data_IF_838942624590
#
_entry.id   IF_838942624590
#
_cell.length_a   1.000
_cell.length_b   1.000
_cell.length_c   1.000
_cell.angle_alpha   90.00
_cell.angle_beta   90.00
_cell.angle_gamma   90.00
#
_symmetry.space_group_name_H-M   'P 1'
#
loop_
_entity.id
_entity.type
_entity.pdbx_description
1 polymer ?
#
# COMPACT_ATOMS: atom_id res chain seq x y z
N UNK A 1 13.54 5.25 -10.44
CA UNK A 1 13.63 3.86 -11.24
C UNK A 1 14.49 3.72 -12.58
N UNK A 2 15.29 2.97 -12.36
CA UNK A 2 15.65 2.64 -14.21
C UNK A 2 15.77 1.15 -14.62
N UNK A 3 14.84 1.33 -15.65
CA UNK A 3 14.54 -0.16 -15.73
C UNK A 3 14.68 -0.55 -17.28
N UNK A 4 15.98 -1.48 -17.76
CA UNK A 4 16.24 -2.03 -19.13
C UNK A 4 14.77 -2.43 -19.92
N UNK A 5 14.30 -2.05 -21.26
CA UNK A 5 13.27 -2.63 -21.83
C UNK A 5 13.43 -4.17 -21.73
N UNK A 6 14.32 -4.57 -22.12
CA UNK A 6 14.38 -5.74 -22.28
C UNK A 6 13.83 -6.72 -20.88
N UNK A 7 13.79 -6.22 -20.05
CA UNK A 7 13.53 -6.68 -18.46
C UNK A 7 11.70 -6.02 -18.36
N UNK A 8 11.46 -5.21 -19.54
CA UNK A 8 9.76 -5.25 -19.40
C UNK A 8 9.07 -6.15 -20.35
N UNK A 9 9.89 -6.27 -21.36
CA UNK A 9 9.33 -8.04 -22.64
C UNK A 9 9.39 -8.63 -22.01
N UNK A 10 10.80 -9.15 -20.91
CA UNK A 10 10.53 -10.20 -20.34
C UNK A 10 9.50 -10.96 -19.43
N UNK A 11 9.39 -10.06 -18.32
CA UNK A 11 8.51 -10.27 -17.28
C UNK A 11 7.24 -9.44 -17.11
N UNK A 12 7.23 -8.81 -18.40
CA UNK A 12 5.75 -7.70 -18.34
C UNK A 12 5.62 -6.60 -17.79
N UNK A 13 4.86 -6.17 -18.10
CA UNK A 13 4.78 -4.40 -17.03
C UNK A 13 4.13 -4.49 -15.98
N UNK A 14 4.03 -3.76 -15.12
CA UNK A 14 3.68 -3.43 -13.72
C UNK A 14 1.56 -3.87 -13.81
N UNK A 15 1.26 -3.77 -13.14
CA UNK A 15 -0.34 -4.51 -13.32
C UNK A 15 -0.95 -3.34 -12.78
N UNK A 16 -1.98 -2.79 -13.73
CA UNK A 16 -2.59 -1.97 -13.76
C UNK A 16 -4.07 -1.64 -12.68
N UNK A 17 -4.03 -3.80 -12.34
CA UNK A 17 -5.41 -3.72 -11.85
C UNK A 17 -5.02 -3.82 -10.35
N UNK A 18 -3.60 -3.13 -9.65
CA UNK A 18 -3.84 -3.02 -8.12
C UNK A 18 -3.85 -0.91 -8.66
N UNK A 19 -4.08 -0.40 -9.44
CA UNK A 19 -4.63 1.11 -9.22
C UNK A 19 -3.42 1.95 -9.17
N UNK A 20 -3.39 2.30 -7.60
CA UNK A 20 -2.27 2.66 -6.84
C UNK A 20 -1.51 2.09 -5.56
N UNK A 21 -0.53 2.12 -5.25
CA UNK A 21 0.11 1.66 -4.13
C UNK A 21 0.48 0.68 -4.16
N UNK A 22 1.77 -0.31 -3.90
CA UNK A 22 2.09 -1.76 -3.96
C UNK A 22 2.44 -2.02 -5.35
N UNK A 23 2.53 -1.22 -6.55
CA UNK A 23 2.40 -1.72 -7.88
C UNK A 23 4.37 -2.16 -8.15
N UNK A 24 5.05 -0.99 -7.42
CA UNK A 24 6.42 -1.65 -7.34
C UNK A 24 7.10 -2.79 -6.43
N UNK A 25 6.52 -3.12 -5.43
CA UNK A 25 6.62 -4.04 -4.52
C UNK A 25 6.11 -5.46 -5.76
N UNK A 26 4.88 -5.41 -6.05
CA UNK A 26 4.87 -6.72 -7.16
C UNK A 26 5.71 -6.91 -7.55
N UNK A 27 6.09 -6.00 -8.72
CA UNK A 27 6.94 -5.48 -9.98
C UNK A 27 7.92 -6.42 -9.29
N UNK A 28 8.63 -5.71 -8.41
CA UNK A 28 10.06 -6.09 -8.03
C UNK A 28 9.97 -7.44 -7.37
N UNK A 29 9.16 -7.97 -6.90
CA UNK A 29 9.09 -9.27 -6.73
C UNK A 29 9.27 -10.12 -7.76
N UNK A 30 8.19 -10.14 -8.59
CA UNK A 30 8.10 -10.73 -9.79
C UNK A 30 9.40 -10.80 -10.44
N UNK A 31 10.38 -9.60 -10.47
CA UNK A 31 11.56 -9.66 -10.98
C UNK A 31 12.68 -10.62 -10.77
N UNK A 32 12.68 -10.56 -8.89
CA UNK A 32 13.32 -11.48 -8.53
C UNK A 32 12.92 -12.78 -8.93
N UNK A 33 11.63 -13.34 -8.85
CA UNK A 33 11.25 -14.68 -9.08
C UNK A 33 11.57 -15.12 -10.62
N UNK A 34 11.77 -14.12 -11.54
CA UNK A 34 12.41 -14.18 -12.81
C UNK A 34 14.11 -14.01 -12.66
N UNK A 35 14.81 -14.06 -11.66
CA UNK A 35 15.88 -14.00 -11.38
C UNK A 35 16.83 -12.57 -11.47
N UNK A 36 16.03 -11.72 -11.38
CA UNK A 36 17.07 -10.43 -11.62
C UNK A 36 17.13 -9.82 -10.05
N UNK A 37 18.33 -9.21 -10.44
CA UNK A 37 18.78 -8.54 -9.17
C UNK A 37 18.27 -7.01 -8.81
N UNK A 38 17.55 -6.18 -7.80
CA UNK A 38 17.15 -4.93 -7.94
C UNK A 38 18.31 -4.19 -6.85
N UNK A 39 19.25 -3.74 -7.26
CA UNK A 39 20.11 -2.51 -7.23
C UNK A 39 19.73 -1.02 -6.84
N UNK A 40 20.30 -0.79 -5.33
CA UNK A 40 20.08 0.36 -4.79
C UNK A 40 21.51 1.45 -5.34
N UNK A 41 21.25 2.90 -5.75
CA UNK A 41 22.17 3.47 -5.84
C UNK A 41 22.03 4.82 -4.56
N UNK A 42 23.22 4.29 -3.37
CA UNK A 42 22.76 4.96 -2.46
C UNK A 42 23.59 6.75 -2.67
N UNK A 43 23.87 7.21 -3.91
CA UNK A 43 24.63 8.21 -4.14
C UNK A 43 23.38 8.86 -5.17
N UNK A 44 22.69 8.16 -5.99
CA UNK A 44 21.91 9.14 -6.85
C UNK A 44 20.45 9.74 -5.76
N UNK A 45 20.66 11.14 -6.03
CA UNK A 45 19.91 11.87 -5.33
C UNK A 45 18.68 12.50 -6.23
N UNK A 46 17.11 12.30 -5.61
CA UNK A 46 16.16 12.64 -6.01
C UNK A 46 15.20 13.83 -5.57
N UNK A 47 15.26 14.68 -5.45
CA UNK A 47 14.08 15.78 -5.19
C UNK A 47 12.64 15.26 -5.30
N UNK A 48 11.82 14.64 -4.27
CA UNK A 48 10.70 14.00 -4.30
C UNK A 48 9.94 14.90 -2.92
N UNK A 49 8.85 15.58 -3.62
CA UNK A 49 8.02 16.70 -2.41
C UNK A 49 6.76 15.20 -1.82
N UNK A 50 6.89 14.79 -0.56
CA UNK A 50 6.18 13.66 -0.36
C UNK A 50 4.47 14.46 0.01
N UNK A 51 3.39 13.94 -0.67
CA UNK A 51 2.43 14.82 -0.37
C UNK A 51 1.38 14.57 0.65
N UNK A 52 1.83 14.24 1.71
CA UNK A 52 1.41 13.80 2.71
C UNK A 52 1.49 14.64 3.96
N UNK A 53 -0.09 15.03 4.63
CA UNK A 53 0.13 16.14 5.67
C UNK A 53 0.36 15.07 6.67
N UNK A 54 1.37 15.07 7.67
CA UNK A 54 2.19 14.86 9.06
C UNK A 54 1.13 15.79 10.00
N UNK A 55 0.54 14.74 10.78
CA UNK A 55 -0.32 15.28 11.85
C UNK A 55 0.70 14.74 13.15
N UNK A 56 0.53 16.06 13.92
CA UNK A 56 2.20 15.82 15.03
C UNK A 56 1.10 14.89 15.96
N UNK A 57 1.13 13.99 16.54
CA UNK A 57 1.11 13.11 17.62
C UNK A 57 1.42 13.06 19.01
N UNK A 58 1.06 13.70 20.23
CA UNK A 58 1.80 14.06 21.24
C UNK A 58 2.55 12.57 21.90
N UNK A 59 3.72 12.39 21.73
CA UNK A 59 4.66 11.02 22.09
C UNK A 59 4.99 10.54 20.84
N UNK A 60 4.78 11.04 19.76
CA UNK A 60 5.79 10.13 18.69
C UNK A 60 6.72 11.48 18.04
N UNK A 61 8.02 11.69 18.34
CA UNK A 61 8.50 12.78 17.88
C UNK A 61 8.73 13.09 15.92
N UNK A 62 8.33 11.87 15.78
CA UNK A 62 8.43 12.08 13.69
C UNK A 62 6.92 12.49 13.73
N UNK A 63 5.96 12.66 14.10
CA UNK A 63 4.47 12.91 13.62
C UNK A 63 3.99 11.70 12.85
N UNK A 64 3.00 11.18 12.62
CA UNK A 64 2.13 10.32 12.32
C UNK A 64 1.81 10.54 10.41
N UNK A 65 2.52 9.88 9.18
CA UNK A 65 1.62 10.32 8.63
C UNK A 65 0.48 9.70 8.51
N UNK A 66 -0.08 10.81 8.26
CA UNK A 66 -2.12 10.29 7.94
C UNK A 66 -2.40 10.38 6.42
N UNK A 67 -2.57 9.09 6.08
CA UNK A 67 -2.99 9.07 4.93
C UNK A 67 -4.40 9.06 5.01
N UNK A 68 -4.93 9.77 3.76
CA UNK A 68 -6.40 9.77 3.59
C UNK A 68 -7.15 8.16 3.26
N UNK A 69 -8.43 8.09 3.88
CA UNK A 69 -9.14 7.36 4.50
C UNK A 69 -9.37 5.99 2.89
N UNK A 70 -9.22 6.66 2.11
CA UNK A 70 -9.48 6.18 0.35
C UNK A 70 -7.81 5.39 0.24
N UNK A 71 -6.78 6.05 0.39
CA UNK A 71 -5.43 5.23 0.34
C UNK A 71 -5.03 4.23 1.26
N UNK A 72 -6.20 4.36 2.53
CA UNK A 72 -6.19 2.77 3.40
C UNK A 72 -6.90 1.59 2.51
N UNK A 73 -7.70 2.19 1.98
CA UNK A 73 -8.72 0.69 1.73
C UNK A 73 -7.69 0.55 0.53
N UNK A 74 -7.12 1.05 -0.80
CA UNK A 74 -5.91 0.40 -1.79
C UNK A 74 -4.74 -0.44 -1.14
N UNK A 75 -3.99 0.62 -0.04
CA UNK A 75 -2.92 -0.05 0.78
C UNK A 75 -3.69 -1.58 1.42
N UNK A 76 -4.55 -1.55 1.89
CA UNK A 76 -5.10 -2.81 2.39
C UNK A 76 -5.79 -4.15 1.54
N UNK A 77 -6.57 -3.14 0.57
CA UNK A 77 -6.77 -4.27 -0.86
C UNK A 77 -5.42 -5.13 -1.48
N UNK A 78 -5.04 -3.98 -1.81
CA UNK A 78 -3.03 -4.23 -2.45
C UNK A 78 -2.62 -5.25 -1.36
N UNK A 79 -2.44 -5.14 -0.54
CA UNK A 79 -1.55 -6.25 0.14
C UNK A 79 -2.15 -7.42 -0.01
N UNK A 80 -3.56 -7.43 0.54
CA UNK A 80 -4.06 -9.02 0.22
C UNK A 80 -3.64 -9.11 -1.03
N UNK A 81 -3.44 -8.59 -1.81
CA UNK A 81 -3.68 -9.80 -3.59
C UNK A 81 -2.23 -10.16 -3.48
N UNK A 82 -1.52 -9.38 -3.24
CA UNK A 82 -0.16 -9.75 -2.75
C UNK A 82 0.33 -10.83 -2.31
N UNK A 83 -0.22 -11.06 -0.96
CA UNK A 83 -0.49 -12.17 -0.17
C UNK A 83 -0.46 -13.95 -0.80
N UNK A 84 -1.36 -13.38 -2.22
CA UNK A 84 -2.10 -14.14 -3.03
C UNK A 84 -1.34 -14.97 -4.34
N UNK A 85 0.08 -14.13 -4.09
CA UNK A 85 0.65 -14.25 -5.88
C UNK A 85 1.98 -15.19 -5.32
N UNK A 86 2.04 -15.77 -6.24
CA UNK A 86 3.24 -16.60 -5.74
C UNK A 86 4.47 -16.05 -5.65
N UNK A 87 5.17 -15.45 -6.44
CA UNK A 87 5.99 -14.84 -6.83
C UNK A 87 6.11 -13.86 -5.41
N UNK A 88 5.68 -13.81 -4.44
CA UNK A 88 5.65 -12.88 -3.29
C UNK A 88 6.21 -14.02 -2.05
N UNK A 89 7.44 -13.21 -1.53
CA UNK A 89 8.12 -13.99 -0.67
C UNK A 89 7.13 -14.50 0.88
N UNK A 90 6.88 -15.93 1.06
CA UNK A 90 5.96 -15.91 2.48
C UNK A 90 6.80 -15.18 3.38
N UNK A 91 8.20 -15.23 3.52
CA UNK A 91 8.80 -14.07 4.37
C UNK A 91 8.20 -12.96 4.68
N UNK A 92 7.86 -12.02 4.01
CA UNK A 92 7.83 -10.69 3.47
C UNK A 92 6.74 -10.63 4.20
N UNK A 93 5.40 -11.89 3.47
CA UNK A 93 4.14 -11.89 4.28
C UNK A 93 3.95 -12.03 6.05
N UNK A 94 4.72 -12.85 6.09
CA UNK A 94 4.76 -13.21 7.86
C UNK A 94 5.02 -11.77 8.66
N UNK A 95 6.19 -10.84 7.73
CA UNK A 95 6.52 -9.92 8.46
C UNK A 95 6.05 -8.44 8.10
N UNK A 96 4.79 -8.66 7.23
CA UNK A 96 4.31 -7.37 7.28
C UNK A 96 2.79 -7.46 7.58
N UNK A 97 2.46 -8.67 7.71
CA UNK A 97 1.03 -9.07 8.94
C UNK A 97 1.14 -8.45 9.80
N UNK A 98 1.90 -9.03 10.98
CA UNK A 98 1.92 -8.33 12.54
C UNK A 98 1.85 -6.94 12.26
N UNK A 99 2.74 -6.35 11.66
CA UNK A 99 3.52 -4.86 11.53
C UNK A 99 2.19 -4.11 10.90
N UNK A 100 0.99 -5.00 9.72
CA UNK A 100 -0.18 -4.35 9.61
C UNK A 100 -1.20 -4.09 10.87
N UNK A 101 -1.67 -5.25 11.17
CA UNK A 101 -2.20 -5.55 12.35
C UNK A 101 -1.87 -4.52 13.55
N UNK A 102 -1.05 -4.23 13.71
CA UNK A 102 -0.17 -3.37 14.69
C UNK A 102 -0.34 -2.03 14.53
N UNK A 103 -0.46 -1.47 12.98
CA UNK A 103 -0.64 -0.20 12.64
C UNK A 103 -1.98 -0.30 13.02
N UNK A 104 -2.67 -1.26 12.37
CA UNK A 104 -4.53 -0.89 12.39
C UNK A 104 -4.98 -0.80 13.85
N UNK A 105 -4.77 -1.68 14.29
CA UNK A 105 -4.85 -2.05 16.16
C UNK A 105 -4.86 -0.17 16.77
N UNK A 106 -3.18 -0.08 16.32
CA UNK A 106 -2.26 0.49 17.71
C UNK A 106 -3.02 1.96 17.29
N UNK A 107 -2.44 2.20 15.99
CA UNK A 107 -2.67 3.26 15.58
C UNK A 107 -3.86 3.92 15.10
N UNK A 108 -4.34 3.55 14.19
CA UNK A 108 -5.87 3.87 13.86
C UNK A 108 -6.63 3.70 14.58
N UNK A 109 -6.82 2.48 15.37
CA UNK A 109 -8.21 2.14 15.99
C UNK A 109 -7.95 3.15 17.72
N UNK A 110 -6.83 3.27 18.25
CA UNK A 110 -6.99 4.09 19.76
C UNK A 110 -6.60 5.56 19.09
N UNK A 111 -5.43 6.43 18.38
CA UNK A 111 -4.97 7.29 18.59
C UNK A 111 -5.38 8.50 17.09
N UNK A 112 -5.81 8.43 16.63
CA UNK A 112 -6.18 9.11 15.27
C UNK A 112 -7.68 9.34 14.84
N UNK A 113 -8.34 10.09 15.06
CA UNK A 113 -9.90 10.28 14.65
C UNK A 113 -9.83 10.50 13.01
N UNK A 114 -11.00 10.10 12.14
CA UNK A 114 -11.96 9.30 12.38
C UNK A 114 -11.67 7.84 12.51
N UNK A 115 -12.20 7.41 13.40
CA UNK A 115 -11.52 5.79 13.54
C UNK A 115 -12.25 4.82 12.98
N UNK A 116 -13.95 5.48 13.21
CA UNK A 116 -14.81 4.29 12.56
C UNK A 116 -14.82 4.59 10.88
N UNK A 117 -14.40 5.40 10.56
CA UNK A 117 -14.44 5.90 8.94
C UNK A 117 -12.85 4.74 8.24
N UNK A 118 -12.01 5.29 9.07
CA UNK A 118 -10.42 4.45 8.75
C UNK A 118 -10.53 2.79 8.32
N UNK A 119 -11.20 2.14 9.82
CA UNK A 119 -11.42 1.05 10.47
C UNK A 119 -12.05 0.53 8.90
N UNK A 120 -13.85 1.28 8.64
CA UNK A 120 -14.65 0.55 8.07
C UNK A 120 -13.71 0.27 6.42
N UNK A 121 -13.00 1.56 5.90
CA UNK A 121 -12.46 0.93 4.50
C UNK A 121 -11.14 0.06 4.51
N UNK A 122 -10.71 0.28 5.47
CA UNK A 122 -9.45 -0.79 5.34
C UNK A 122 -10.17 -2.04 5.72
N UNK A 123 -11.12 -2.24 6.46
CA UNK A 123 -12.07 -3.83 6.65
C UNK A 123 -12.61 -3.93 5.24
N UNK A 124 -12.82 -2.99 4.41
CA UNK A 124 -13.95 -3.17 3.07
C UNK A 124 -12.60 -3.42 2.11
N UNK A 125 -11.06 -2.64 2.12
CA UNK A 125 -10.09 -3.25 1.60
C UNK A 125 -9.97 -4.26 1.81
N UNK A 126 -9.58 -5.38 3.11
CA UNK A 126 -9.38 -6.42 3.32
C UNK A 126 -10.28 -7.55 2.50
N UNK A 127 -11.46 -7.10 2.91
CA UNK A 127 -12.84 -8.06 2.23
C UNK A 127 -12.70 -8.27 0.73
N UNK A 128 -12.65 -6.75 -0.18
CA UNK A 128 -12.34 -6.58 -1.84
C UNK A 128 -11.03 -7.22 -1.93
N UNK A 129 -10.03 -7.26 -1.23
CA UNK A 129 -8.95 -8.21 -1.32
C UNK A 129 -8.82 -9.53 -1.43
N UNK A 130 -9.49 -9.77 -0.41
CA UNK A 130 -10.04 -11.65 -0.73
C UNK A 130 -10.78 -12.38 -1.64
N UNK A 131 -11.56 -10.98 -2.32
CA UNK A 131 -12.56 -11.57 -3.34
C UNK A 131 -11.61 -11.20 -4.37
N UNK A 132 -10.59 -10.80 -4.66
CA UNK A 132 -9.63 -11.15 -6.01
C UNK A 132 -10.05 -9.67 -6.27
N UNK A 133 -10.70 -8.69 -6.13
CA UNK A 133 -10.81 -7.30 -6.53
C UNK A 133 -9.93 -6.46 -7.01
N UNK A 134 -9.87 -6.45 -8.32
CA UNK A 134 -9.33 -4.76 -9.04
C UNK A 134 -9.11 -4.26 -9.44
N UNK A 135 -8.98 -2.93 -9.93
CA UNK A 135 -9.08 -1.57 -10.15
C UNK A 135 -9.65 -0.68 -9.21
N UNK A 136 -10.28 0.26 -9.53
CA UNK A 136 -10.78 1.63 -8.80
C UNK A 136 -11.41 1.02 -7.96
N UNK A 137 -11.63 2.35 -6.91
CA UNK A 137 -12.32 1.70 -5.81
C UNK A 137 -13.53 2.06 -5.96
N UNK A 138 -14.45 1.31 -5.44
CA UNK A 138 -15.79 0.97 -5.57
C UNK A 138 -16.29 2.45 -5.40
N UNK A 139 -17.85 2.88 -6.00
CA UNK A 139 -18.40 3.70 -5.87
C UNK A 139 -18.64 4.11 -4.30
N UNK A 140 -18.78 3.69 -3.50
CA UNK A 140 -19.56 3.71 -2.24
C UNK A 140 -18.52 3.58 -1.33
N UNK A 141 -16.98 2.76 -1.70
CA UNK A 141 -15.66 3.10 -1.01
C UNK A 141 -15.17 4.71 -0.82
N UNK A 142 -15.26 5.30 -2.14
CA UNK A 142 -15.29 6.98 -2.54
C UNK A 142 -16.34 7.83 -2.28
N UNK A 143 -17.49 7.72 -1.40
CA UNK A 143 -18.28 8.17 -1.23
C UNK A 143 -17.99 8.37 0.30
N UNK A 144 -17.42 7.26 0.59
CA UNK A 144 -17.10 7.06 2.10
C UNK A 144 -15.66 7.81 2.81
N UNK A 145 -15.06 8.06 1.64
CA UNK A 145 -13.95 8.69 1.29
C UNK A 145 -13.97 10.16 1.03
N UNK A 146 -15.21 10.72 1.11
CA UNK A 146 -15.81 12.13 0.80
C UNK A 146 -16.26 13.03 1.61
N UNK A 147 -16.91 11.93 2.69
CA UNK A 147 -18.11 12.89 3.29
C UNK A 147 -17.33 13.23 5.01
N UNK A 148 -16.33 14.34 4.79
CA UNK A 148 -15.43 14.68 6.32
C UNK A 148 -14.66 16.11 6.04
N UNK A 149 -15.07 15.99 4.74
CA UNK A 149 -14.26 17.61 4.44
C UNK A 149 -15.01 18.64 5.29
N UNK A 150 -15.63 19.35 5.77
CA UNK A 150 -15.63 19.97 6.36
C UNK A 150 -14.90 20.79 7.70
#
# INVERSE_FOLDING_TARGET
>A
MLIPLAVIDAVGGMDAGLFIDNVDLEWSFRMRAASYVLLGVCDARMQHRLGDARRHVPGMPRGVVVHPPLRLYYMMRNRVLLYRLPHVPCVWVAQDVPRVLVKLFVVRGVLIGPRRRNLRCMLRGLWDGSRGRRGPAPGDVMEQASQGTV
#
